data_IF_604893704995
#
_entry.id   IF_604893704995
#
_cell.length_a   1.000
_cell.length_b   1.000
_cell.length_c   1.000
_cell.angle_alpha   90.00
_cell.angle_beta   90.00
_cell.angle_gamma   90.00
#
_symmetry.space_group_name_H-M   'P 1'
#
loop_
_entity.id
_entity.type
_entity.pdbx_description
1 polymer ?
#
# COMPACT_ATOMS: atom_id res chain seq x y z
N UNK A 1 17.56 -4.78 -16.99
CA UNK A 1 16.89 -3.82 -16.96
C UNK A 1 18.14 -2.59 -15.97
N UNK A 2 18.78 -1.81 -16.73
CA UNK A 2 19.41 -0.41 -16.38
C UNK A 2 18.91 0.11 -17.33
N UNK A 3 18.36 0.49 -17.92
CA UNK A 3 18.19 1.38 -19.28
C UNK A 3 17.08 1.96 -18.00
N UNK A 4 16.32 1.97 -17.95
CA UNK A 4 14.94 2.42 -17.42
C UNK A 4 14.37 2.30 -15.86
N UNK A 5 14.02 2.49 -14.92
CA UNK A 5 13.30 2.82 -13.77
C UNK A 5 12.29 1.81 -13.64
N UNK A 6 12.06 0.81 -14.89
CA UNK A 6 10.73 0.15 -14.61
C UNK A 6 10.93 -1.03 -13.78
N UNK A 7 12.21 -1.16 -12.92
CA UNK A 7 11.94 -2.34 -12.08
C UNK A 7 11.28 -2.06 -10.81
N UNK A 8 11.47 -0.91 -10.54
CA UNK A 8 10.93 0.29 -9.41
C UNK A 8 9.53 0.58 -9.33
N UNK A 9 9.63 1.01 -10.76
CA UNK A 9 7.83 1.68 -11.19
C UNK A 9 6.39 0.74 -11.03
N UNK A 10 7.37 -1.00 -11.44
CA UNK A 10 6.30 -1.66 -11.57
C UNK A 10 5.45 -1.49 -9.39
N UNK A 11 4.39 -2.16 -9.54
CA UNK A 11 4.29 -2.90 -8.29
C UNK A 11 4.90 -4.00 -7.92
N UNK A 12 5.23 -4.81 -6.25
CA UNK A 12 5.46 -6.08 -6.64
C UNK A 12 4.34 -7.43 -6.88
N UNK A 13 3.58 -6.86 -7.21
CA UNK A 13 2.82 -7.85 -7.52
C UNK A 13 2.68 -7.94 -9.13
N UNK A 14 2.63 -6.84 -9.99
CA UNK A 14 3.08 -6.53 -11.12
C UNK A 14 4.34 -7.30 -11.61
N UNK A 15 5.08 -6.79 -10.78
CA UNK A 15 6.92 -7.30 -10.82
C UNK A 15 6.82 -8.85 -10.82
N UNK A 16 6.24 -9.26 -9.83
CA UNK A 16 5.82 -11.03 -9.24
C UNK A 16 5.13 -11.73 -11.27
N UNK A 17 4.72 -10.91 -11.51
CA UNK A 17 3.94 -11.56 -13.00
C UNK A 17 4.40 -11.49 -14.33
N UNK A 18 5.15 -10.38 -13.94
CA UNK A 18 6.35 -9.86 -15.11
C UNK A 18 7.17 -11.04 -15.12
N UNK A 19 8.09 -11.83 -13.73
CA UNK A 19 8.75 -12.68 -13.85
C UNK A 19 8.05 -14.24 -14.17
N UNK A 20 6.61 -14.23 -13.65
CA UNK A 20 6.51 -15.35 -13.85
C UNK A 20 6.30 -15.53 -15.58
N UNK A 21 5.68 -14.95 -16.13
CA UNK A 21 5.46 -14.56 -17.64
C UNK A 21 7.10 -15.03 -18.04
N UNK A 22 8.07 -14.05 -17.89
CA UNK A 22 9.34 -14.45 -18.59
C UNK A 22 9.61 -16.08 -17.98
N UNK A 23 9.44 -16.49 -16.86
CA UNK A 23 9.43 -17.98 -16.66
C UNK A 23 9.00 -18.63 -17.34
N UNK A 24 7.37 -18.63 -18.42
CA UNK A 24 6.88 -19.51 -18.61
C UNK A 24 6.16 -20.57 -17.62
N UNK A 25 5.89 -20.12 -16.77
CA UNK A 25 4.86 -19.99 -15.80
C UNK A 25 3.19 -20.17 -15.54
N UNK A 26 2.48 -18.61 -16.36
CA UNK A 26 1.67 -18.74 -16.70
C UNK A 26 0.63 -19.35 -17.05
N UNK A 27 -0.18 -19.22 -16.42
CA UNK A 27 -1.53 -19.94 -16.88
C UNK A 27 -2.72 -19.23 -17.48
N UNK A 28 -3.78 -19.42 -18.41
CA UNK A 28 -4.45 -18.20 -19.03
C UNK A 28 -5.02 -17.54 -18.51
N UNK A 29 -5.44 -17.51 -16.67
CA UNK A 29 -5.85 -16.15 -16.38
C UNK A 29 -4.34 -15.39 -16.19
N UNK A 30 -3.34 -16.05 -15.85
CA UNK A 30 -1.86 -15.37 -15.32
C UNK A 30 -1.40 -14.23 -17.18
N UNK A 31 -2.18 -14.95 -18.10
CA UNK A 31 -1.59 -14.43 -19.55
C UNK A 31 -2.74 -13.55 -19.49
N UNK A 32 -3.63 -13.67 -19.66
CA UNK A 32 -5.03 -12.38 -19.52
C UNK A 32 -4.70 -11.33 -18.30
N UNK A 33 -3.63 -11.75 -16.97
CA UNK A 33 -3.56 -10.28 -16.26
C UNK A 33 -2.31 -9.62 -16.59
N UNK A 34 -1.17 -10.89 -17.28
CA UNK A 34 -0.36 -9.68 -17.93
C UNK A 34 -0.88 -9.00 -19.21
N UNK A 35 -1.05 -9.56 -20.14
CA UNK A 35 -2.16 -8.93 -21.53
C UNK A 35 -2.80 -7.19 -20.81
N UNK A 36 -3.11 -7.61 -19.52
CA UNK A 36 -3.67 -5.91 -19.25
C UNK A 36 -2.87 -5.17 -18.25
N UNK A 37 -1.88 -6.12 -17.62
CA UNK A 37 -0.62 -4.99 -17.61
C UNK A 37 0.34 -4.42 -18.47
N UNK A 38 0.67 -5.57 -19.33
CA UNK A 38 1.20 -4.74 -20.86
C UNK A 38 0.70 -3.67 -21.33
N UNK A 39 -0.81 -3.43 -21.30
CA UNK A 39 -1.45 -2.33 -22.41
C UNK A 39 -1.86 -1.37 -21.05
N UNK A 40 -1.83 -1.28 -19.70
CA UNK A 40 -1.76 -0.45 -19.08
C UNK A 40 -0.32 0.06 -18.93
N UNK A 41 0.93 -0.57 -18.80
CA UNK A 41 2.02 -0.06 -19.34
C UNK A 41 2.31 1.06 -20.68
N UNK A 42 1.46 0.37 -21.64
CA UNK A 42 1.47 1.45 -22.98
C UNK A 42 1.01 2.40 -22.68
N UNK A 43 -0.06 2.46 -22.39
CA UNK A 43 -1.03 3.73 -21.86
C UNK A 43 -0.32 5.24 -20.43
N UNK A 44 0.96 4.41 -19.93
CA UNK A 44 1.04 5.25 -18.73
C UNK A 44 0.73 4.41 -17.48
N UNK A 45 1.24 3.76 -17.31
CA UNK A 45 1.13 3.08 -16.25
C UNK A 45 1.10 3.88 -14.64
N UNK A 46 -0.12 3.56 -13.94
CA UNK A 46 -0.24 3.54 -12.45
C UNK A 46 -0.26 2.82 -11.56
N UNK A 47 0.66 2.82 -10.82
CA UNK A 47 0.79 2.06 -9.23
C UNK A 47 -0.32 1.69 -8.74
N UNK A 48 -1.00 0.52 -8.90
CA UNK A 48 -2.51 -0.09 -7.92
C UNK A 48 -2.27 0.72 -6.36
N UNK A 49 -3.65 0.87 -6.05
CA UNK A 49 -3.37 0.69 -4.11
C UNK A 49 -3.15 -0.46 -3.61
N UNK A 50 -2.60 -0.40 -2.71
CA UNK A 50 -1.96 -1.41 -1.98
C UNK A 50 -3.43 -1.83 -1.23
N UNK A 51 -3.91 -3.15 -1.15
CA UNK A 51 -5.28 -3.22 -0.67
C UNK A 51 -6.64 -2.81 -1.44
N UNK A 52 -6.41 -1.59 -1.87
CA UNK A 52 -7.47 -0.98 -3.41
C UNK A 52 -7.37 0.03 -2.41
N UNK A 53 -6.30 0.51 -1.61
CA UNK A 53 -6.61 1.81 -0.70
C UNK A 53 -6.44 2.99 -1.03
N UNK A 54 -6.89 4.01 -1.34
CA UNK A 54 -6.69 5.27 -1.86
C UNK A 54 -5.62 5.86 -1.28
N UNK A 55 -4.26 6.39 -1.99
CA UNK A 55 -3.09 6.96 -1.52
C UNK A 55 -2.36 5.96 -0.85
N UNK A 56 -2.70 4.98 -0.77
CA UNK A 56 -1.78 3.70 -0.06
C UNK A 56 -1.06 3.04 -0.99
N UNK A 57 0.19 2.83 -0.93
CA UNK A 57 1.36 1.89 -2.13
C UNK A 57 2.34 0.94 -1.30
N UNK A 58 2.88 -0.19 -1.73
CA UNK A 58 3.66 -0.84 -1.27
C UNK A 58 4.94 -1.00 -2.25
N UNK A 59 6.18 -0.64 -1.30
CA UNK A 59 7.65 -1.20 -2.37
C UNK A 59 8.32 -1.83 -2.22
N UNK A 60 8.88 -2.40 -2.81
CA UNK A 60 9.74 -3.91 -3.11
C UNK A 60 9.95 -4.42 -1.93
N UNK A 61 10.07 -3.22 -0.86
CA UNK A 61 11.20 -3.57 0.46
C UNK A 61 9.67 -4.24 1.57
N UNK A 62 8.84 -3.67 0.89
CA UNK A 62 7.54 -3.77 2.19
C UNK A 62 7.11 -2.62 2.71
N UNK A 63 7.83 -1.56 2.52
CA UNK A 63 6.97 -0.19 3.60
C UNK A 63 6.05 -0.02 2.66
N UNK A 64 5.49 -0.05 3.10
CA UNK A 64 4.05 0.89 2.93
C UNK A 64 3.69 2.11 3.20
N UNK A 65 3.46 2.91 2.11
CA UNK A 65 3.93 4.31 1.83
C UNK A 65 2.26 4.69 1.71
N UNK A 66 2.04 6.20 2.58
CA UNK A 66 0.69 6.92 2.41
C UNK A 66 1.37 8.14 1.13
N UNK A 67 0.98 8.38 0.75
CA UNK A 67 1.21 9.23 -0.39
C UNK A 67 2.78 9.44 -0.59
N UNK A 68 3.60 8.53 -0.76
CA UNK A 68 4.56 8.70 -1.40
C UNK A 68 5.82 8.48 0.29
N UNK A 69 4.99 8.51 1.23
CA UNK A 69 5.94 8.30 2.51
C UNK A 69 5.58 7.24 3.48
N UNK A 70 6.55 6.58 3.76
CA UNK A 70 6.36 5.53 4.34
C UNK A 70 5.70 5.51 6.28
N UNK A 71 5.12 5.06 6.09
CA UNK A 71 4.19 4.95 7.05
C UNK A 71 4.06 3.49 7.82
N UNK A 72 4.40 2.63 7.55
CA UNK A 72 4.38 1.15 7.93
C UNK A 72 5.38 0.43 7.49
N UNK A 73 5.91 -1.00 7.55
CA UNK A 73 6.08 -1.94 7.06
C UNK A 73 6.48 -3.44 7.36
N UNK A 74 5.40 -3.73 6.09
CA UNK A 74 4.84 -5.34 5.84
C UNK A 74 5.33 -6.62 5.44
N UNK A 75 6.27 -7.44 6.40
CA UNK A 75 6.80 -8.82 5.35
C UNK A 75 6.50 -9.31 4.83
N UNK A 76 6.74 -9.66 3.78
CA UNK A 76 6.28 -11.19 2.89
C UNK A 76 6.20 -12.65 3.42
N UNK A 77 5.13 -13.38 3.50
CA UNK A 77 4.38 -13.27 2.89
C UNK A 77 2.62 -12.51 3.30
N UNK A 78 3.04 -12.26 4.82
CA UNK A 78 1.99 -11.74 5.63
C UNK A 78 1.45 -10.40 5.29
N UNK A 79 2.25 -9.86 4.12
CA UNK A 79 1.60 -8.78 3.64
C UNK A 79 -0.26 -8.58 2.71
N UNK A 80 -0.02 -9.85 2.36
CA UNK A 80 -0.88 -10.07 1.45
C UNK A 80 -2.52 -10.47 1.90
N UNK A 81 -2.70 -10.92 3.12
CA UNK A 81 -3.14 -11.84 3.76
C UNK A 81 -4.42 -10.72 3.84
N UNK A 82 -5.84 -11.14 4.75
CA UNK A 82 -7.04 -10.07 4.88
C UNK A 82 -6.20 -9.36 6.66
N UNK A 83 -5.87 -10.03 7.15
CA UNK A 83 -5.37 -9.34 8.40
C UNK A 83 -4.37 -8.27 8.31
N UNK A 84 -3.30 -8.23 7.45
CA UNK A 84 -2.44 -7.35 6.67
C UNK A 84 -3.55 -6.15 5.84
N UNK A 85 -4.54 -6.47 5.10
CA UNK A 85 -5.41 -5.53 4.96
C UNK A 85 -6.68 -4.49 5.68
N UNK A 86 -6.73 -5.57 7.14
CA UNK A 86 -7.41 -4.88 7.85
C UNK A 86 -6.17 -3.87 9.15
N UNK A 87 -5.29 -4.32 8.79
CA UNK A 87 -4.24 -2.99 9.23
C UNK A 87 -3.34 -2.40 8.47
N UNK A 88 -3.91 -2.32 7.49
CA UNK A 88 -3.57 -1.29 6.03
C UNK A 88 -4.71 -0.31 5.94
N UNK A 89 -5.94 -0.56 6.56
CA UNK A 89 -7.32 0.43 6.50
C UNK A 89 -7.23 0.96 7.83
N UNK A 90 -6.21 0.51 8.99
CA UNK A 90 -6.35 1.07 9.94
C UNK A 90 -4.92 2.04 10.32
N UNK A 91 -4.09 1.81 9.29
CA UNK A 91 -3.28 2.35 9.20
C UNK A 91 -3.46 3.89 8.54
N UNK A 92 -4.60 3.76 7.19
CA UNK A 92 -4.74 4.60 5.83
C UNK A 92 -5.96 5.53 6.91
N UNK A 93 -6.69 4.87 7.96
CA UNK A 93 -7.43 5.76 8.76
C UNK A 93 -6.42 6.84 9.50
N UNK A 94 -5.59 6.48 10.48
CA UNK A 94 -4.62 7.37 10.84
C UNK A 94 -3.73 8.26 10.54
N UNK A 95 -3.02 8.11 9.28
CA UNK A 95 -2.88 8.97 8.26
C UNK A 95 -3.74 9.98 7.71
N UNK A 96 -4.94 10.01 7.63
CA UNK A 96 -6.59 10.58 7.19
C UNK A 96 -6.12 11.49 8.35
N UNK A 97 -6.34 11.31 9.65
CA UNK A 97 -6.62 11.99 11.10
C UNK A 97 -5.94 12.77 11.25
N UNK A 98 -4.22 11.79 10.93
CA UNK A 98 -2.88 13.18 11.05
C UNK A 98 -3.15 14.33 10.52
N UNK A 99 -3.27 14.40 9.23
CA UNK A 99 -3.89 15.20 8.20
C UNK A 99 -4.73 16.08 8.49
N UNK A 100 -5.85 15.55 9.00
CA UNK A 100 -6.64 16.56 9.46
C UNK A 100 -6.82 17.35 10.76
N UNK A 101 -5.33 17.19 11.30
CA UNK A 101 -5.39 17.83 12.23
C UNK A 101 -3.79 19.01 11.77
N UNK A 102 -3.86 18.76 10.71
CA UNK A 102 -1.98 19.42 10.09
C UNK A 102 -0.81 19.17 10.49
N UNK A 103 -1.08 17.60 10.95
CA UNK A 103 0.37 16.48 11.23
C UNK A 103 0.76 15.59 9.99
N UNK A 104 1.95 15.69 9.49
CA UNK A 104 2.47 14.38 8.70
C UNK A 104 2.59 13.34 9.10
N UNK A 105 2.37 12.28 8.44
CA UNK A 105 2.15 10.99 8.75
C UNK A 105 3.42 10.24 8.58
N UNK A 106 3.74 9.55 9.31
CA UNK A 106 5.13 9.26 9.53
C UNK A 106 5.27 7.50 9.84
N UNK A 107 5.79 6.96 9.85
CA UNK A 107 5.75 5.56 10.74
C UNK A 107 5.59 5.23 12.51
N UNK A 108 6.72 6.44 12.76
CA UNK A 108 6.53 6.94 14.31
C UNK A 108 5.29 7.54 14.65
N UNK A 109 4.18 8.01 14.01
CA UNK A 109 3.26 8.83 14.74
C UNK A 109 2.09 8.01 14.07
N UNK A 110 2.27 7.53 13.03
CA UNK A 110 1.07 6.28 13.05
C UNK A 110 1.00 5.07 13.54
N UNK A 111 2.07 5.08 14.16
CA UNK A 111 2.34 3.19 14.73
C UNK A 111 2.78 3.65 16.21
N UNK A 112 3.84 4.02 16.66
CA UNK A 112 4.64 3.77 17.62
C UNK A 112 3.91 5.44 18.61
N UNK A 113 3.44 6.52 18.35
CA UNK A 113 3.42 7.71 19.09
C UNK A 113 1.61 7.82 18.89
N UNK A 114 1.01 6.97 18.27
CA UNK A 114 -0.60 7.31 17.76
C UNK A 114 -1.32 7.96 18.60
N UNK A 115 -1.07 6.91 19.80
CA UNK A 115 -1.92 7.64 21.54
C UNK A 115 -2.16 9.33 21.64
N UNK A 116 -1.13 9.76 21.54
CA UNK A 116 -0.75 11.03 21.44
C UNK A 116 -1.68 11.89 20.56
N UNK A 117 -1.82 11.46 19.03
CA UNK A 117 -2.77 11.64 18.22
C UNK A 117 -4.06 11.71 18.31
N UNK A 118 -4.29 10.59 18.67
CA UNK A 118 -5.98 9.49 18.53
C UNK A 118 -6.91 10.46 19.13
N UNK A 119 -7.83 10.22 18.30
CA UNK A 119 -9.18 11.50 18.66
C UNK A 119 -9.63 10.81 20.47
N UNK A 120 -9.35 12.03 21.27
CA UNK A 120 -9.62 11.85 22.71
C UNK A 120 -11.34 11.39 22.75
N UNK A 121 -11.47 9.70 23.18
CA UNK A 121 -12.70 10.01 23.62
C UNK A 121 -13.50 10.80 24.35
N UNK A 122 -14.68 11.27 23.92
CA UNK A 122 -16.01 12.48 24.34
C UNK A 122 -16.42 11.03 25.72
N UNK A 123 -15.91 11.22 26.83
CA UNK A 123 -16.90 10.55 27.70
C UNK A 123 -18.06 11.26 28.00
N UNK A 124 -19.39 10.84 27.36
CA UNK A 124 -20.42 11.27 27.91
C UNK A 124 -20.78 12.29 29.78
N UNK A 125 -20.63 12.85 29.65
CA UNK A 125 -21.30 13.23 30.81
C UNK A 125 -22.66 12.56 31.25
N UNK A 126 -22.85 11.84 32.46
CA UNK A 126 -23.79 11.34 32.72
C UNK A 126 -24.35 12.67 33.00
N UNK A 127 -25.50 12.77 32.50
CA UNK A 127 -26.18 13.89 32.61
C UNK A 127 -27.14 13.36 34.23
N UNK A 128 -27.16 13.78 35.31
CA UNK A 128 -27.96 13.18 35.94
C UNK A 128 -29.95 14.01 36.53
#
# INVERSE_FOLDING_TARGET
LKATNDGDDLSPEHLYLLQEMVNGHLNELGEKKFEKLYQSVQTGYVKPWFHGIAHLTLDHEGYVLWKGKAVEHFDSPWRWTQEAKIQAVEVAKRCRHLESIGEVPTIGKVIWTWEKYAPKEVKEANVD
#
